data_IF_542872366933
#
_entry.id   IF_542872366933
#
_cell.length_a   1.000
_cell.length_b   1.000
_cell.length_c   1.000
_cell.angle_alpha   90.00
_cell.angle_beta   90.00
_cell.angle_gamma   90.00
#
_symmetry.space_group_name_H-M   'P 1'
#
loop_
_entity.id
_entity.type
_entity.pdbx_description
1 polymer ?
#
# COMPACT_ATOMS: atom_id res chain seq x y z
N UNK A 1 5.73 12.64 -37.29
CA UNK A 1 6.04 12.38 -35.60
C UNK A 1 5.35 11.51 -35.14
N UNK A 2 7.19 10.62 -34.49
CA UNK A 2 6.88 9.60 -33.83
C UNK A 2 6.44 9.17 -32.16
N UNK A 3 5.68 8.57 -32.15
CA UNK A 3 4.93 8.21 -30.74
C UNK A 3 6.57 7.63 -29.99
N UNK A 4 7.25 8.36 -29.60
CA UNK A 4 8.20 7.74 -28.17
C UNK A 4 7.76 6.91 -27.96
N UNK A 5 8.70 5.68 -27.57
CA UNK A 5 8.33 4.54 -26.80
C UNK A 5 8.51 5.15 -25.13
N UNK A 6 7.19 5.57 -24.48
CA UNK A 6 7.06 4.86 -22.87
C UNK A 6 8.12 3.77 -22.40
N UNK A 7 9.38 4.16 -22.45
CA UNK A 7 10.38 2.52 -21.55
C UNK A 7 10.04 2.34 -20.29
N UNK A 8 9.93 1.02 -20.71
CA UNK A 8 10.24 -0.10 -19.77
C UNK A 8 11.06 0.26 -18.47
N UNK A 9 10.90 1.40 -17.32
CA UNK A 9 11.59 1.03 -16.58
C UNK A 9 12.40 0.31 -16.10
N UNK A 10 13.93 0.05 -16.17
CA UNK A 10 14.69 -1.17 -15.97
C UNK A 10 14.21 -1.69 -14.59
N UNK A 11 14.21 -3.38 -14.34
CA UNK A 11 14.34 -4.22 -13.34
C UNK A 11 14.97 -3.59 -12.39
N UNK A 12 14.20 -2.43 -11.15
CA UNK A 12 15.07 -1.87 -9.87
C UNK A 12 15.83 -2.50 -9.64
N UNK A 13 17.52 -2.67 -9.82
CA UNK A 13 18.48 -3.28 -9.12
C UNK A 13 18.95 -2.90 -7.89
N UNK A 14 18.00 -2.64 -6.90
CA UNK A 14 18.20 -2.44 -5.68
C UNK A 14 17.49 -3.77 -5.17
N UNK A 15 18.44 -4.52 -4.44
CA UNK A 15 18.23 -5.51 -3.32
C UNK A 15 17.21 -4.42 -2.24
N UNK A 16 16.10 -4.75 -2.25
CA UNK A 16 15.25 -3.85 -1.13
C UNK A 16 15.25 -5.29 0.09
N UNK A 17 16.15 -4.44 1.45
CA UNK A 17 15.92 -5.58 2.64
C UNK A 17 14.22 -5.94 3.76
N UNK A 18 13.60 -6.60 2.78
CA UNK A 18 12.29 -6.98 3.52
C UNK A 18 12.91 -6.52 5.19
N UNK A 19 11.81 -6.08 5.25
CA UNK A 19 11.43 -6.08 7.06
C UNK A 19 10.80 -7.57 7.43
N UNK A 20 12.06 -8.50 8.06
CA UNK A 20 11.76 -9.59 8.24
C UNK A 20 11.41 -9.68 10.26
N UNK A 21 10.25 -9.39 10.11
CA UNK A 21 9.46 -9.67 11.56
C UNK A 21 10.14 -9.30 12.42
N UNK A 22 11.27 -7.87 12.59
CA UNK A 22 11.77 -7.61 14.15
C UNK A 22 11.27 -6.00 13.92
N UNK A 23 10.45 -5.36 13.24
CA UNK A 23 10.39 -4.16 13.65
C UNK A 23 8.90 -3.84 13.19
N UNK A 24 8.22 -3.54 14.68
CA UNK A 24 6.68 -3.73 14.66
C UNK A 24 6.33 -1.88 13.97
N UNK A 25 5.39 -2.30 12.70
CA UNK A 25 4.93 -1.20 11.70
C UNK A 25 4.86 0.36 12.78
N UNK A 26 4.44 1.24 11.76
CA UNK A 26 4.47 2.74 12.24
C UNK A 26 3.47 2.84 13.17
N UNK A 27 2.23 2.66 13.29
CA UNK A 27 1.03 2.12 13.85
C UNK A 27 0.73 0.93 14.45
N UNK A 28 -0.04 0.77 15.23
CA UNK A 28 -0.70 -0.39 15.74
C UNK A 28 -1.52 -1.52 14.10
N UNK A 29 -1.89 -0.35 13.38
CA UNK A 29 -2.52 -1.36 12.57
C UNK A 29 -1.43 -1.14 11.17
N UNK A 30 -0.48 -1.11 11.12
CA UNK A 30 0.31 -1.08 10.07
C UNK A 30 1.57 -2.21 10.09
N UNK A 31 2.45 -2.26 8.72
CA UNK A 31 3.55 -3.05 8.75
C UNK A 31 4.66 -2.67 7.91
N UNK A 32 5.69 -2.66 8.19
CA UNK A 32 6.31 -2.37 7.22
C UNK A 32 7.24 -3.55 6.42
N UNK A 33 7.13 -3.02 4.80
CA UNK A 33 7.26 -4.10 3.77
C UNK A 33 8.88 -3.83 3.51
N UNK A 34 9.72 -2.56 3.60
CA UNK A 34 10.91 -2.02 3.69
C UNK A 34 11.00 -1.13 4.79
N UNK A 35 12.04 -1.60 5.66
CA UNK A 35 11.89 -0.60 6.86
C UNK A 35 12.37 0.73 6.68
N UNK A 36 11.72 1.67 7.48
CA UNK A 36 12.07 3.16 7.06
C UNK A 36 11.77 3.77 5.59
N UNK A 37 11.14 2.75 4.61
CA UNK A 37 10.86 2.91 3.55
C UNK A 37 9.80 2.78 2.75
N UNK A 38 9.29 1.77 2.71
CA UNK A 38 7.82 1.39 2.21
C UNK A 38 6.88 0.30 3.53
N UNK A 39 6.31 1.31 3.87
CA UNK A 39 4.99 1.01 4.99
C UNK A 39 3.76 0.28 4.22
N UNK A 40 3.16 -0.64 5.12
CA UNK A 40 1.66 -0.84 4.35
C UNK A 40 0.45 -1.05 5.47
N UNK A 41 -0.50 -0.60 5.75
CA UNK A 41 -1.34 -0.89 6.51
C UNK A 41 -3.10 -0.62 6.11
N UNK A 42 -3.89 -0.24 7.69
CA UNK A 42 -5.07 0.56 7.69
C UNK A 42 -5.12 1.76 7.40
N UNK A 43 -6.45 2.33 7.04
CA UNK A 43 -7.01 3.81 6.84
C UNK A 43 -6.36 4.68 7.99
N UNK A 44 -5.53 5.44 7.61
CA UNK A 44 -5.02 6.30 8.78
C UNK A 44 -5.66 7.52 9.63
N UNK A 45 -6.78 7.37 9.63
CA UNK A 45 -8.02 8.05 10.43
C UNK A 45 -8.72 7.11 11.27
N UNK A 46 -9.36 7.88 12.46
CA UNK A 46 -10.16 6.86 12.86
C UNK A 46 -11.33 7.02 12.51
N UNK A 47 -12.64 6.13 12.87
CA UNK A 47 -14.06 6.00 12.26
C UNK A 47 -14.46 7.34 13.41
N UNK A 48 -15.01 8.44 12.51
CA UNK A 48 -15.68 9.45 13.63
C UNK A 48 -14.35 10.79 13.64
N UNK A 49 -13.18 10.76 13.32
CA UNK A 49 -12.33 11.75 12.47
C UNK A 49 -13.06 12.85 11.52
N UNK A 50 -13.39 14.10 12.06
CA UNK A 50 -14.24 14.86 10.92
C UNK A 50 -13.19 15.54 10.26
N UNK A 51 -12.18 15.79 10.35
CA UNK A 51 -10.90 16.68 9.31
C UNK A 51 -10.68 18.07 10.35
N UNK A 52 -12.13 18.81 11.76
CA UNK A 52 -11.95 19.65 11.90
C UNK A 52 -11.19 20.07 13.36
N UNK A 53 -10.54 19.01 13.90
CA UNK A 53 -9.66 18.73 14.88
C UNK A 53 -8.51 18.63 14.63
N UNK A 54 -7.46 18.30 15.86
CA UNK A 54 -5.76 17.72 15.82
C UNK A 54 -6.44 16.18 15.09
N UNK A 55 -5.11 16.00 14.32
CA UNK A 55 -5.05 15.09 13.33
C UNK A 55 -4.93 13.62 14.09
N UNK A 56 -5.56 12.58 13.31
CA UNK A 56 -5.28 11.11 14.28
C UNK A 56 -4.21 10.73 14.59
N UNK A 57 -4.32 10.34 15.92
CA UNK A 57 -2.88 9.77 16.47
C UNK A 57 -2.05 8.84 15.57
N UNK A 58 -3.08 7.85 14.37
CA UNK A 58 -2.24 7.01 13.51
C UNK A 58 -1.79 7.81 11.95
N UNK A 59 -2.30 9.10 11.55
CA UNK A 59 -1.74 9.73 10.63
C UNK A 59 -0.45 10.39 11.01
N UNK A 60 -0.46 10.92 12.64
CA UNK A 60 0.58 11.58 13.47
C UNK A 60 1.88 10.58 13.12
N UNK A 61 1.62 9.38 13.88
CA UNK A 61 2.88 8.51 13.65
C UNK A 61 3.64 8.07 12.30
N UNK A 62 2.22 8.56 11.35
CA UNK A 62 3.13 7.87 9.87
C UNK A 62 4.27 9.00 9.50
N UNK A 63 3.57 9.99 9.86
CA UNK A 63 4.10 11.72 10.12
C UNK A 63 5.67 11.43 10.10
N UNK A 64 5.55 11.23 11.75
CA UNK A 64 6.17 10.94 12.42
C UNK A 64 7.51 10.00 12.12
N UNK A 65 7.04 8.35 11.76
CA UNK A 65 8.10 7.80 10.55
C UNK A 65 8.37 8.40 9.30
N UNK A 66 8.05 9.39 9.12
CA UNK A 66 8.49 10.29 7.64
C UNK A 66 8.32 9.74 6.68
N UNK A 67 6.64 9.48 6.49
CA UNK A 67 5.76 9.02 5.17
C UNK A 67 5.73 10.21 4.53
N UNK A 68 6.12 10.09 3.36
CA UNK A 68 6.22 11.54 2.30
C UNK A 68 4.88 11.24 1.34
N UNK A 69 4.34 9.76 1.22
CA UNK A 69 3.88 9.57 -0.29
C UNK A 69 2.87 8.81 0.51
N UNK A 70 1.46 8.86 0.42
CA UNK A 70 0.10 7.94 0.64
C UNK A 70 -0.50 7.86 -0.55
N UNK A 71 -0.07 6.17 -0.77
CA UNK A 71 -1.06 5.57 -2.10
C UNK A 71 -2.18 4.83 -1.27
N UNK A 72 -3.30 5.47 -1.58
CA UNK A 72 -4.73 5.79 -0.82
C UNK A 72 -6.03 4.64 -2.09
N UNK A 73 -6.39 4.06 -1.43
CA UNK A 73 -6.41 2.44 -2.45
C UNK A 73 -8.43 2.49 -2.54
N UNK A 74 -8.82 3.44 -1.41
CA UNK A 74 -10.08 3.33 -1.17
C UNK A 74 -10.88 4.49 -1.65
N UNK A 75 -12.24 3.92 -1.71
CA UNK A 75 -12.97 4.93 -2.60
C UNK A 75 -13.67 5.88 -1.60
N UNK A 76 -12.92 6.55 -0.65
CA UNK A 76 -13.48 7.51 0.34
C UNK A 76 -13.97 8.93 -0.24
N UNK A 77 -15.19 9.05 -1.17
CA UNK A 77 -15.94 9.81 -1.73
C UNK A 77 -17.63 9.21 -1.39
N UNK A 78 -18.07 10.58 -1.59
CA UNK A 78 -19.99 10.07 -2.14
C UNK A 78 -20.30 8.88 -3.13
N UNK A 79 -21.27 8.15 -2.48
CA UNK A 79 -21.13 7.08 -3.58
C UNK A 79 -20.26 5.70 -3.67
N UNK A 80 -19.02 6.52 -2.80
CA UNK A 80 -17.93 5.31 -3.11
C UNK A 80 -18.12 4.01 -1.74
N UNK A 81 -17.33 2.97 -1.94
CA UNK A 81 -17.85 1.79 -1.18
C UNK A 81 -17.45 2.37 0.18
N UNK A 82 -16.21 2.83 0.37
CA UNK A 82 -15.78 3.22 1.47
C UNK A 82 -16.08 4.48 2.11
N UNK A 83 -17.30 5.12 1.34
CA UNK A 83 -18.03 6.72 1.89
C UNK A 83 -17.93 6.98 3.07
N UNK A 84 -17.89 6.10 4.39
CA UNK A 84 -18.14 5.93 5.64
C UNK A 84 -16.98 6.78 6.27
N UNK A 85 -15.54 6.25 5.79
CA UNK A 85 -14.38 7.22 5.85
C UNK A 85 -14.47 8.28 5.74
N UNK A 86 -13.98 8.85 7.09
CA UNK A 86 -13.64 10.30 7.49
C UNK A 86 -12.30 10.40 6.70
N UNK A 87 -12.01 11.67 5.47
CA UNK A 87 -11.10 11.81 4.99
C UNK A 87 -9.96 12.35 5.68
N UNK A 88 -8.77 11.73 5.35
CA UNK A 88 -7.34 12.67 6.05
C UNK A 88 -6.51 13.51 5.84
N UNK A 89 -6.82 14.34 4.45
CA UNK A 89 -6.35 14.90 3.74
C UNK A 89 -5.98 16.66 4.25
N UNK A 90 -7.10 17.03 5.29
CA UNK A 90 -6.71 18.18 6.12
C UNK A 90 -5.04 18.22 7.22
N UNK A 91 -4.76 16.81 7.67
CA UNK A 91 -3.92 16.49 8.19
C UNK A 91 -2.70 16.27 7.79
N UNK A 92 -2.65 15.99 6.30
CA UNK A 92 -1.58 16.15 5.18
C UNK A 92 -1.10 17.48 4.65
N UNK A 93 -2.36 18.47 4.28
CA UNK A 93 -2.11 19.42 3.85
C UNK A 93 -0.12 19.98 3.97
N UNK A 94 0.27 20.02 2.80
CA UNK A 94 2.06 20.79 3.02
C UNK A 94 3.11 20.17 3.85
N UNK A 95 2.35 18.79 4.33
CA UNK A 95 3.19 17.58 4.72
C UNK A 95 3.85 16.16 4.02
N UNK A 96 2.74 15.87 3.40
CA UNK A 96 3.26 14.83 2.41
C UNK A 96 2.09 14.74 0.92
N UNK A 97 2.58 13.63 0.29
CA UNK A 97 1.36 13.96 -0.98
C UNK A 97 0.43 12.77 -0.72
N UNK A 98 -0.72 12.94 -1.18
CA UNK A 98 -1.86 11.62 -1.42
C UNK A 98 -2.10 11.47 -2.37
N UNK A 99 -1.63 10.52 -3.01
CA UNK A 99 -2.06 9.74 -4.55
C UNK A 99 -3.16 8.74 -4.27
N UNK A 100 -4.49 8.84 -5.43
CA UNK A 100 -5.37 7.77 -5.11
C UNK A 100 -5.87 6.99 -6.47
N UNK A 101 -5.94 5.97 -6.25
CA UNK A 101 -5.84 4.48 -6.92
C UNK A 101 -7.17 4.36 -6.23
N UNK A 102 -8.49 4.62 -6.59
CA UNK A 102 -9.50 3.63 -5.87
C UNK A 102 -10.07 2.97 -6.37
N UNK A 103 -9.85 1.60 -5.79
CA UNK A 103 -10.35 0.53 -5.89
C UNK A 103 -11.71 -0.13 -5.05
N UNK A 104 -12.77 -0.78 -5.85
CA UNK A 104 -14.01 -1.14 -5.04
C UNK A 104 -13.66 -2.29 -3.83
N UNK A 105 -14.33 -2.09 -2.59
CA UNK A 105 -13.78 -2.62 -1.92
C UNK A 105 -14.15 -4.57 -2.13
N UNK A 106 -12.76 -5.33 -1.48
CA UNK A 106 -12.82 -6.48 -1.48
C UNK A 106 -11.95 -7.01 -3.56
N UNK A 107 -12.38 -5.85 -4.07
CA UNK A 107 -12.02 -6.35 -5.18
C UNK A 107 -10.22 -6.16 -5.67
N UNK A 108 -10.15 -6.11 -7.15
CA UNK A 108 -8.91 -5.70 -7.83
C UNK A 108 -8.81 -4.42 -8.46
N UNK A 109 -8.45 -3.34 -9.06
CA UNK A 109 -7.95 -2.77 -9.90
C UNK A 109 -9.26 -2.62 -10.97
N UNK A 110 -9.54 -1.88 -11.95
CA UNK A 110 -10.57 -2.43 -12.98
C UNK A 110 -10.03 -2.74 -14.08
N UNK A 111 -9.10 -1.77 -14.01
CA UNK A 111 -7.95 -1.83 -15.33
C UNK A 111 -6.66 -3.57 -15.29
N UNK A 112 -7.12 -3.88 -14.06
CA UNK A 112 -6.40 -5.18 -14.09
C UNK A 112 -4.86 -5.22 -13.95
N UNK A 113 -4.10 -6.03 -14.54
CA UNK A 113 -2.75 -5.78 -14.44
C UNK A 113 -1.92 -4.76 -14.94
N UNK A 114 -2.71 -3.49 -16.12
CA UNK A 114 -2.25 -2.43 -16.31
C UNK A 114 -2.19 -1.52 -15.28
N UNK A 115 -3.57 -1.67 -14.96
CA UNK A 115 -3.67 -0.11 -13.44
C UNK A 115 -2.97 -0.46 -12.40
N UNK A 116 -2.76 -1.94 -11.76
CA UNK A 116 -1.92 -2.60 -11.19
C UNK A 116 -0.59 -1.96 -11.36
N UNK A 117 0.12 -2.27 -12.48
CA UNK A 117 1.34 -1.61 -13.29
C UNK A 117 1.33 -0.53 -12.91
N UNK A 118 0.43 0.78 -12.85
CA UNK A 118 0.62 2.31 -12.46
C UNK A 118 0.66 2.41 -11.48
N UNK A 119 0.14 1.61 -10.32
CA UNK A 119 0.00 1.60 -9.04
C UNK A 119 1.55 1.35 -8.55
N UNK A 120 1.91 0.39 -8.61
CA UNK A 120 3.48 -0.04 -8.88
C UNK A 120 4.11 0.69 -9.14
N UNK A 121 4.32 1.40 -10.56
CA UNK A 121 5.31 2.50 -10.76
C UNK A 121 5.56 3.58 -9.62
N UNK A 122 4.20 4.09 -9.55
CA UNK A 122 3.83 5.20 -8.48
C UNK A 122 4.84 5.37 -7.00
N UNK A 123 4.52 3.76 -7.09
CA UNK A 123 5.53 3.17 -5.56
C UNK A 123 6.81 3.55 -5.73
N UNK A 124 7.36 2.62 -6.97
CA UNK A 124 8.78 2.45 -7.10
C UNK A 124 9.62 4.20 -7.53
N UNK A 125 8.53 5.25 -8.20
CA UNK A 125 9.31 6.04 -8.40
C UNK A 125 9.34 6.97 -7.08
N UNK A 126 8.39 6.91 -6.09
CA UNK A 126 8.54 7.88 -5.01
C UNK A 126 10.08 7.00 -4.29
N UNK A 127 10.08 6.13 -3.58
CA UNK A 127 11.21 4.89 -3.37
C UNK A 127 11.86 5.99 -3.95
N UNK A 128 12.72 6.12 -5.17
CA UNK A 128 13.52 6.34 -5.95
C UNK A 128 14.00 7.39 -5.97
N UNK A 129 12.76 8.61 -5.90
CA UNK A 129 13.51 10.04 -4.93
C UNK A 129 13.41 10.63 -3.82
N UNK A 130 13.80 8.86 -3.16
CA UNK A 130 14.51 8.89 -2.14
C UNK A 130 13.06 9.44 -1.08
N UNK A 131 11.69 8.80 -1.23
CA UNK A 131 10.30 9.09 -0.79
C UNK A 131 10.01 8.14 0.29
N UNK A 132 9.54 8.07 1.47
CA UNK A 132 8.95 6.88 2.09
C UNK A 132 7.51 6.88 1.68
N UNK A 133 7.04 5.62 1.21
CA UNK A 133 5.69 5.27 0.99
C UNK A 133 4.91 4.61 1.93
N UNK A 134 3.76 5.01 2.23
CA UNK A 134 2.89 4.39 2.86
C UNK A 134 1.38 3.81 2.17
N UNK A 135 0.94 2.28 1.95
CA UNK A 135 0.44 1.61 0.84
C UNK A 135 -0.87 1.51 1.83
N UNK A 136 -2.02 2.32 1.52
CA UNK A 136 -3.50 1.43 2.20
C UNK A 136 -4.61 1.36 1.66
N UNK A 137 -5.38 0.88 2.09
CA UNK A 137 -7.22 0.54 2.17
C UNK A 137 -7.55 1.10 3.37
N UNK A 138 -8.80 0.57 3.64
CA UNK A 138 -9.95 0.34 4.89
C UNK A 138 -9.10 -0.46 6.14
N UNK A 139 -8.90 -1.75 5.67
CA UNK A 139 -8.46 -2.69 7.00
C UNK A 139 -6.96 -2.68 6.54
N UNK A 140 -6.27 -2.73 5.70
CA UNK A 140 -4.77 -2.60 5.25
C UNK A 140 -4.58 -4.74 5.12
N UNK A 141 -5.51 -5.27 4.34
CA UNK A 141 -5.28 -6.82 3.88
C UNK A 141 -5.94 -6.99 2.56
N UNK A 142 -7.33 -6.56 2.40
CA UNK A 142 -7.21 -7.13 1.12
C UNK A 142 -6.41 -6.28 -0.26
N UNK A 143 -7.02 -5.04 -0.38
CA UNK A 143 -6.56 -4.00 -1.34
C UNK A 143 -4.89 -3.77 -1.36
N UNK A 144 -4.60 -3.37 0.16
CA UNK A 144 -3.19 -3.21 0.32
C UNK A 144 -2.59 -4.68 -0.06
N UNK A 145 -2.85 -5.47 0.58
CA UNK A 145 -2.56 -7.08 0.11
C UNK A 145 -2.08 -7.25 -0.98
N UNK A 146 -3.17 -7.15 -2.55
CA UNK A 146 -2.83 -7.54 -3.81
C UNK A 146 -1.80 -6.23 -3.92
N UNK A 147 -1.96 -5.00 -3.39
CA UNK A 147 -0.42 -3.92 -4.21
C UNK A 147 0.40 -4.63 -3.73
N UNK A 148 1.09 -4.82 -2.23
CA UNK A 148 2.23 -5.38 -1.61
C UNK A 148 2.20 -6.60 -2.15
N UNK A 149 1.61 -7.56 -2.34
CA UNK A 149 2.05 -8.81 -3.24
C UNK A 149 2.51 -8.65 -4.22
N UNK A 150 1.76 -8.18 -5.00
CA UNK A 150 2.21 -7.54 -6.95
C UNK A 150 3.61 -7.12 -6.64
N UNK A 151 3.87 -6.07 -5.76
CA UNK A 151 4.92 -5.43 -5.55
C UNK A 151 6.10 -6.34 -5.56
N UNK A 152 6.59 -7.16 -3.75
CA UNK A 152 6.83 -8.08 -3.79
C UNK A 152 7.23 -8.87 -5.00
N UNK A 153 6.28 -9.81 -6.12
CA UNK A 153 6.52 -10.49 -6.97
C UNK A 153 7.14 -9.86 -8.18
N UNK A 154 7.04 -8.13 -8.20
CA UNK A 154 7.73 -7.65 -9.36
C UNK A 154 9.07 -7.28 -9.02
N UNK A 155 9.94 -7.14 -7.92
CA UNK A 155 11.26 -7.19 -6.97
C UNK A 155 11.59 -8.57 -7.37
N UNK A 156 11.51 -9.75 -7.28
CA UNK A 156 11.71 -10.94 -7.05
C UNK A 156 11.64 -11.19 -5.95
N UNK A 157 11.73 -10.46 -5.01
CA UNK A 157 11.37 -10.80 -3.33
C UNK A 157 10.73 -12.53 -2.89
N UNK A 158 9.66 -12.95 -3.65
CA UNK A 158 8.90 -14.00 -3.46
C UNK A 158 8.68 -14.69 -5.14
N UNK A 159 8.89 -16.47 -4.85
CA UNK A 159 8.50 -16.61 -5.81
C UNK A 159 7.07 -16.81 -5.71
N UNK A 160 6.77 -17.45 -6.65
CA UNK A 160 4.61 -17.61 -6.68
C UNK A 160 4.00 -18.19 -5.93
N UNK A 161 4.52 -19.74 -5.46
CA UNK A 161 4.13 -20.74 -4.31
C UNK A 161 4.64 -19.84 -3.00
N UNK A 162 5.63 -19.03 -3.09
CA UNK A 162 6.18 -18.65 -1.39
C UNK A 162 4.85 -16.93 -1.14
N UNK A 163 4.90 -16.25 -2.20
CA UNK A 163 4.57 -15.33 -1.74
C UNK A 163 3.51 -14.57 -0.96
N UNK A 164 2.41 -15.82 -0.72
CA UNK A 164 1.37 -15.06 0.00
C UNK A 164 1.28 -15.50 0.96
N UNK A 165 2.44 -16.44 1.86
CA UNK A 165 3.20 -16.80 3.21
C UNK A 165 4.24 -15.45 3.21
N UNK A 166 4.89 -15.32 2.35
CA UNK A 166 5.53 -14.28 3.13
C UNK A 166 4.86 -12.93 3.04
N UNK A 167 4.14 -12.13 2.40
CA UNK A 167 3.08 -11.51 2.38
C UNK A 167 2.59 -11.45 3.78
N UNK A 168 1.85 -12.82 4.48
CA UNK A 168 1.29 -13.14 5.20
C UNK A 168 2.31 -12.70 7.16
N UNK A 169 3.71 -13.48 6.86
CA UNK A 169 4.11 -12.80 8.06
C UNK A 169 5.23 -11.32 7.84
N UNK A 170 5.05 -10.59 6.84
CA UNK A 170 5.75 -9.76 6.84
C UNK A 170 4.60 -8.68 7.78
N UNK A 171 2.62 -8.99 7.18
CA UNK A 171 1.71 -8.38 8.39
C UNK A 171 1.86 -8.75 9.50
N UNK A 172 2.32 -10.06 9.74
CA UNK A 172 1.67 -10.64 11.40
C UNK A 172 3.07 -9.77 12.14
N UNK A 173 4.14 -9.73 11.81
CA UNK A 173 5.44 -9.00 12.50
C UNK A 173 4.86 -7.96 12.74
N UNK A 174 4.47 -6.87 11.80
CA UNK A 174 4.80 -5.78 11.71
C UNK A 174 3.26 -4.93 12.58
N UNK A 175 2.00 -5.93 12.22
CA UNK A 175 0.50 -4.89 12.43
C UNK A 175 -0.07 -5.90 13.72
N UNK A 176 0.22 -4.67 14.74
CA UNK A 176 0.09 -5.39 16.18
C UNK A 176 -1.49 -5.91 16.49
N UNK A 177 -2.08 -5.38 15.19
CA UNK A 177 -3.89 -5.31 15.81
C UNK A 177 -4.30 -5.66 15.40
N UNK A 178 -4.39 -6.31 13.52
CA UNK A 178 -4.99 -6.79 12.66
C UNK A 178 -3.89 -7.98 11.63
N UNK A 179 -3.04 -8.02 12.42
CA UNK A 179 -1.50 -8.53 11.82
C UNK A 179 -2.00 -10.40 11.07
N UNK A 180 -3.07 -10.86 12.28
CA UNK A 180 -3.55 -11.98 12.18
C UNK A 180 -4.62 -12.30 11.21
N UNK A 181 -5.58 -11.18 10.58
CA UNK A 181 -6.11 -11.20 9.47
C UNK A 181 -5.37 -11.76 8.36
N UNK A 182 -6.00 -12.96 7.37
CA UNK A 182 -5.68 -13.19 6.04
C UNK A 182 -5.22 -12.19 5.28
N UNK A 183 -4.26 -11.56 4.39
CA UNK A 183 -3.86 -11.10 3.69
C UNK A 183 -3.46 -11.93 2.17
N UNK A 184 -4.22 -11.57 1.16
CA UNK A 184 -5.13 -10.63 0.71
C UNK A 184 -6.85 -11.43 1.61
N UNK A 185 -7.49 -10.98 1.00
CA UNK A 185 -8.94 -11.00 1.81
C UNK A 185 -9.71 -12.38 0.89
N UNK A 186 -9.27 -12.11 -0.33
CA UNK A 186 -10.06 -12.81 -1.48
C UNK A 186 -9.34 -13.44 -1.94
N UNK A 187 -9.86 -14.89 -2.96
CA UNK A 187 -9.35 -15.67 -3.67
C UNK A 187 -9.16 -14.94 -4.66
N UNK A 188 -9.57 -14.62 -5.53
CA UNK A 188 -9.72 -13.71 -6.16
C UNK A 188 -8.06 -12.91 -6.52
N UNK A 189 -7.90 -11.86 -5.50
CA UNK A 189 -6.78 -11.10 -4.94
C UNK A 189 -5.50 -11.85 -4.49
N UNK A 190 -5.56 -13.05 -4.17
CA UNK A 190 -4.77 -14.11 -3.84
C UNK A 190 -4.26 -14.80 -5.44
N UNK A 191 -4.72 -15.21 -6.30
CA UNK A 191 -5.02 -15.53 -7.54
C UNK A 191 -4.18 -14.87 -8.68
N UNK A 192 -4.62 -13.32 -8.59
CA UNK A 192 -4.16 -12.35 -8.84
C UNK A 192 -2.51 -12.01 -8.74
N UNK A 193 -2.18 -12.07 -7.53
CA UNK A 193 -0.42 -11.83 -6.99
C UNK A 193 0.31 -12.98 -7.54
N UNK A 194 -0.31 -14.20 -7.28
CA UNK A 194 0.56 -15.42 -7.60
C UNK A 194 0.84 -15.32 -9.29
N UNK A 195 -0.52 -15.31 -10.20
CA UNK A 195 -0.44 -15.11 -11.59
C UNK A 195 0.41 -14.21 -12.53
N UNK A 196 1.01 -12.95 -11.03
CA UNK A 196 1.38 -12.00 -11.37
C UNK A 196 2.45 -11.75 -12.36
N UNK A 197 2.34 -11.17 -13.65
CA UNK A 197 3.61 -11.07 -14.71
C UNK A 197 3.30 -9.44 -15.06
N UNK A 198 4.35 -8.52 -15.18
CA UNK A 198 4.32 -7.06 -15.66
C UNK A 198 3.15 -7.31 -17.07
N UNK A 199 2.20 -6.17 -17.40
CA UNK A 199 1.88 -6.49 -18.57
C UNK A 199 2.57 -6.21 -20.01
#
# INVERSE_FOLDING_TARGET
MTIEQCGTLPPLGKEYELSRGRVSGPTGRSYWVVEGRLAAGAYPSEMGYTGSGPSPEPLEQLLDAGIGVFINLTQDYPGGTDRHLTRYDPGVEGRAEIVRYPIVDESLPEGGAGEMAVILNRIDAALDDGQNVYVHCWGGSGRTGAVVGCWLRRHGQFAADEVLEGLQELREAGDREGGWKPTPNTSAQAEFIVGWSEP
#
